data_IF_607972590195
#
_entry.id   IF_607972590195
#
_cell.length_a   1.000
_cell.length_b   1.000
_cell.length_c   1.000
_cell.angle_alpha   90.00
_cell.angle_beta   90.00
_cell.angle_gamma   90.00
#
_symmetry.space_group_name_H-M   'P 1'
#
loop_
_entity.id
_entity.type
_entity.pdbx_description
1 polymer ?
#
# COMPACT_ATOMS: atom_id res chain seq x y z
N UNK A 1 23.35 -9.03 -0.56
CA UNK A 1 22.76 -11.02 -0.01
C UNK A 1 21.98 -11.35 -1.08
N UNK A 2 21.67 -12.00 -1.19
CA UNK A 2 20.64 -12.54 -2.78
C UNK A 2 20.08 -13.76 -2.34
N UNK A 3 18.50 -13.60 -2.59
CA UNK A 3 17.71 -14.91 -2.40
C UNK A 3 17.49 -16.07 -3.28
N UNK A 4 17.59 -17.25 -3.47
CA UNK A 4 17.20 -18.34 -4.71
C UNK A 4 15.97 -18.62 -4.56
N UNK A 5 15.00 -18.22 -4.08
CA UNK A 5 13.54 -18.65 -3.78
C UNK A 5 12.17 -18.15 -3.21
N UNK A 6 11.07 -17.78 -3.15
CA UNK A 6 10.13 -17.17 -2.43
C UNK A 6 10.62 -17.12 -0.60
N UNK A 7 9.56 -16.13 -0.24
CA UNK A 7 10.41 -16.81 1.28
C UNK A 7 9.03 -18.04 1.38
N UNK A 8 8.93 -18.51 2.57
CA UNK A 8 7.96 -19.43 2.74
C UNK A 8 6.88 -19.35 3.14
N UNK A 9 6.92 -17.91 4.04
CA UNK A 9 6.08 -17.64 5.01
C UNK A 9 6.18 -16.02 5.57
N UNK A 10 5.56 -15.30 6.13
CA UNK A 10 5.18 -13.62 6.39
C UNK A 10 6.58 -13.67 7.31
N UNK A 11 6.86 -14.34 8.54
CA UNK A 11 8.56 -14.86 9.28
C UNK A 11 9.73 -14.75 8.26
N UNK A 12 9.74 -15.20 7.40
CA UNK A 12 10.77 -15.50 6.69
C UNK A 12 11.08 -14.08 5.68
N UNK A 13 9.61 -13.94 5.12
CA UNK A 13 9.67 -12.66 4.11
C UNK A 13 10.31 -11.29 5.36
N UNK A 14 9.90 -11.10 6.60
CA UNK A 14 9.75 -9.91 7.51
C UNK A 14 11.69 -10.20 7.93
N UNK A 15 11.70 -11.21 8.12
CA UNK A 15 13.77 -11.66 8.33
C UNK A 15 14.35 -11.49 7.05
N UNK A 16 13.85 -11.79 5.83
CA UNK A 16 14.23 -11.19 4.73
C UNK A 16 14.63 -9.88 4.43
N UNK A 17 13.25 -9.25 4.96
CA UNK A 17 13.87 -7.73 4.64
C UNK A 17 14.75 -7.07 5.67
N UNK A 18 14.71 -7.31 6.91
CA UNK A 18 15.89 -6.91 7.69
C UNK A 18 17.07 -7.53 7.46
N UNK A 19 17.17 -8.21 7.07
CA UNK A 19 18.45 -9.15 6.45
C UNK A 19 19.33 -8.38 4.98
N UNK A 20 18.13 -8.03 4.60
CA UNK A 20 18.26 -6.68 3.74
C UNK A 20 18.57 -4.84 3.82
N UNK A 21 17.95 -4.72 5.01
CA UNK A 21 18.05 -3.25 5.50
C UNK A 21 18.41 -3.92 7.27
N UNK A 22 20.16 -3.13 7.04
CA UNK A 22 20.73 -2.79 8.73
C UNK A 22 20.37 -2.31 9.24
N UNK A 23 19.04 -1.81 9.32
CA UNK A 23 18.51 -0.61 10.16
C UNK A 23 17.11 -0.51 10.13
N UNK A 24 16.12 -0.55 11.59
CA UNK A 24 14.66 -1.02 11.26
C UNK A 24 13.77 -0.38 10.81
N UNK A 25 14.22 1.31 10.57
CA UNK A 25 13.33 2.34 10.40
C UNK A 25 13.43 1.98 8.71
N UNK A 26 15.09 1.73 8.09
CA UNK A 26 15.28 1.58 6.37
C UNK A 26 14.39 -0.48 6.27
N UNK A 27 14.56 -0.86 7.42
CA UNK A 27 13.54 -2.62 6.90
C UNK A 27 11.75 -1.41 7.02
N UNK A 28 11.20 -0.83 7.50
CA UNK A 28 9.88 -0.51 7.80
C UNK A 28 9.54 0.26 6.48
N UNK A 29 10.50 0.88 5.99
CA UNK A 29 10.40 2.16 4.32
C UNK A 29 10.42 0.61 3.37
N UNK A 30 11.35 -0.02 3.43
CA UNK A 30 11.65 -1.26 2.57
C UNK A 30 10.34 -2.07 2.54
N UNK A 31 9.49 -2.64 3.84
CA UNK A 31 8.44 -3.34 3.87
C UNK A 31 6.84 -2.68 3.26
N UNK A 32 6.99 -1.28 3.63
CA UNK A 32 5.82 0.04 3.10
C UNK A 32 6.13 -0.18 1.73
N UNK A 33 7.47 0.08 1.08
CA UNK A 33 7.72 0.27 -0.36
C UNK A 33 7.21 -0.89 -1.10
N UNK A 34 7.72 -1.97 -0.87
CA UNK A 34 7.03 -3.68 -1.15
C UNK A 34 5.43 -3.71 -1.37
N UNK A 35 5.08 -3.38 0.33
CA UNK A 35 3.38 -3.47 0.15
C UNK A 35 2.59 -2.40 -0.91
N UNK A 36 3.22 -1.35 -1.32
CA UNK A 36 2.86 -0.46 -2.42
C UNK A 36 2.59 -1.17 -3.48
N UNK A 37 3.97 -1.70 -4.23
CA UNK A 37 4.46 -2.83 -5.47
C UNK A 37 3.12 -3.45 -5.63
N UNK A 38 3.27 -4.92 -4.33
CA UNK A 38 1.99 -5.84 -4.27
C UNK A 38 0.42 -5.16 -4.36
N UNK A 39 0.22 -4.29 -3.44
CA UNK A 39 -1.21 -3.88 -3.64
C UNK A 39 -1.01 -3.25 -5.11
N UNK A 40 -0.32 -2.05 -5.67
CA UNK A 40 -0.35 -1.79 -6.73
C UNK A 40 -0.29 -2.95 -8.12
N UNK A 41 0.42 -4.23 -8.04
CA UNK A 41 -0.01 -4.98 -8.98
C UNK A 41 -1.37 -5.67 -8.96
N UNK A 42 -2.28 -5.28 -7.60
CA UNK A 42 -3.84 -5.94 -8.01
C UNK A 42 -4.90 -4.64 -7.51
N UNK A 43 -4.50 -3.46 -8.25
CA UNK A 43 -5.05 -2.23 -8.40
C UNK A 43 -5.98 -2.49 -9.80
N UNK A 44 -6.86 -1.81 -9.45
CA UNK A 44 -8.21 -1.74 -10.93
C UNK A 44 -7.36 -0.98 -11.63
N UNK A 45 -8.19 -0.94 -12.95
CA UNK A 45 -7.95 0.87 -13.80
C UNK A 45 -7.88 1.80 -13.32
N UNK A 46 -6.94 2.74 -13.44
CA UNK A 46 -6.18 3.67 -12.70
C UNK A 46 -4.87 4.09 -12.73
N UNK A 47 -4.57 5.39 -11.99
CA UNK A 47 -3.31 5.34 -11.98
C UNK A 47 -2.80 6.43 -9.92
N UNK A 48 -2.06 5.56 -9.81
CA UNK A 48 -1.16 5.44 -9.02
C UNK A 48 -0.39 7.26 -9.04
N UNK A 49 -0.76 8.04 -7.77
CA UNK A 49 -0.80 9.46 -7.55
C UNK A 49 -0.05 9.63 -6.33
N UNK A 50 0.14 11.10 -5.90
CA UNK A 50 0.53 11.34 -4.81
C UNK A 50 1.79 10.62 -4.20
N UNK A 51 1.90 10.70 -2.50
CA UNK A 51 3.47 9.88 -2.28
C UNK A 51 3.60 9.27 -3.25
N UNK A 52 2.91 7.91 -3.15
CA UNK A 52 3.30 6.64 -3.29
C UNK A 52 3.42 6.59 -4.91
N UNK A 53 3.07 7.69 -5.96
CA UNK A 53 3.77 7.72 -6.99
C UNK A 53 5.13 8.12 -7.25
N UNK A 54 5.17 8.84 -6.26
CA UNK A 54 6.82 9.51 -6.28
C UNK A 54 7.54 8.29 -6.07
N UNK A 55 7.80 7.32 -4.46
CA UNK A 55 8.35 6.41 -4.07
C UNK A 55 8.58 5.30 -5.19
N UNK A 56 7.29 4.91 -5.76
CA UNK A 56 7.91 3.99 -6.91
C UNK A 56 8.53 4.40 -8.03
N UNK A 57 8.62 6.25 -8.22
CA UNK A 57 9.44 6.58 -9.02
C UNK A 57 11.03 6.86 -8.93
N UNK A 58 10.87 7.30 -7.71
CA UNK A 58 12.50 7.70 -7.49
C UNK A 58 12.75 7.29 -6.12
N UNK A 59 12.27 5.95 -5.47
CA UNK A 59 12.85 4.79 -4.24
C UNK A 59 12.82 6.14 -3.28
N UNK A 60 14.27 5.36 -3.11
CA UNK A 60 13.65 6.25 -1.11
C UNK A 60 14.35 7.57 -1.07
N UNK A 61 14.58 8.23 -1.70
CA UNK A 61 15.17 9.74 -1.42
C UNK A 61 13.57 10.37 -1.55
N UNK A 62 12.55 9.92 -1.83
CA UNK A 62 11.43 10.55 -1.64
C UNK A 62 10.52 11.16 -0.17
N UNK A 63 10.02 11.83 0.00
CA UNK A 63 9.21 11.76 1.69
C UNK A 63 8.20 10.37 1.80
N UNK A 64 8.79 10.02 3.34
CA UNK A 64 7.87 8.51 3.49
C UNK A 64 6.40 8.96 3.35
N UNK A 65 5.89 7.79 2.47
CA UNK A 65 3.98 7.98 2.36
C UNK A 65 4.12 6.21 2.82
N UNK A 66 2.43 6.09 3.71
CA UNK A 66 1.82 5.04 3.67
C UNK A 66 0.85 4.56 2.97
N UNK A 67 0.05 5.24 2.73
CA UNK A 67 -0.79 5.71 2.07
C UNK A 67 -0.74 5.93 0.41
N UNK A 68 -1.95 4.84 -0.27
CA UNK A 68 -1.71 4.55 -1.32
C UNK A 68 -3.01 5.17 -2.60
N UNK A 69 -2.42 6.37 -2.42
CA UNK A 69 -3.96 7.29 -3.74
C UNK A 69 -3.77 6.91 -4.89
N UNK A 70 -4.87 6.69 -5.84
CA UNK A 70 -5.45 6.18 -6.71
C UNK A 70 -6.17 7.02 -7.59
N UNK A 71 -5.43 7.77 -8.80
CA UNK A 71 -7.17 8.06 -9.54
C UNK A 71 -7.98 6.47 -10.37
N UNK A 72 -9.41 6.75 -10.16
CA UNK A 72 -9.73 5.53 -10.74
C UNK A 72 -10.55 6.30 -12.19
N UNK A 73 -11.01 5.57 -13.55
CA UNK A 73 -11.70 5.59 -14.61
C UNK A 73 -13.06 5.51 -13.98
N UNK A 74 -13.47 4.25 -13.56
CA UNK A 74 -14.61 3.85 -12.95
C UNK A 74 -14.99 4.41 -12.19
N UNK A 75 -16.66 4.23 -11.50
CA UNK A 75 -17.39 4.77 -10.49
C UNK A 75 -16.60 3.84 -9.23
N UNK A 76 -16.44 4.43 -7.92
CA UNK A 76 -16.17 3.86 -6.82
C UNK A 76 -16.71 2.57 -6.28
N UNK A 77 -17.70 2.38 -6.55
CA UNK A 77 -18.63 0.55 -5.88
C UNK A 77 -18.18 -0.09 -7.45
N UNK A 78 -17.91 0.36 -8.53
CA UNK A 78 -17.43 -0.82 -9.28
C UNK A 78 -15.67 -0.83 -9.06
N UNK A 79 -15.13 0.03 -8.51
CA UNK A 79 -13.58 -0.15 -8.35
C UNK A 79 -13.70 -0.93 -7.36
N UNK A 80 -14.28 -0.75 -6.02
CA UNK A 80 -14.50 -1.32 -4.68
C UNK A 80 -14.41 -3.20 -5.32
N UNK A 81 -15.59 -3.47 -6.18
CA UNK A 81 -15.92 -4.51 -6.51
C UNK A 81 -14.93 -5.44 -7.26
N UNK A 82 -13.96 -4.56 -7.66
CA UNK A 82 -13.24 -5.35 -8.41
C UNK A 82 -11.34 -5.19 -8.38
N UNK A 83 -11.54 -4.60 -7.17
CA UNK A 83 -9.96 -4.46 -6.65
C UNK A 83 -10.43 -5.83 -5.46
N UNK A 84 -11.55 -5.78 -5.17
CA UNK A 84 -11.98 -6.83 -3.67
C UNK A 84 -11.89 -7.93 -4.25
N UNK A 85 -12.15 -8.18 -5.64
CA UNK A 85 -11.97 -9.46 -6.55
C UNK A 85 -10.57 -9.63 -6.48
N UNK A 86 -9.99 -8.57 -7.15
CA UNK A 86 -8.62 -8.89 -7.10
C UNK A 86 -7.11 -9.33 -6.07
N UNK A 87 -7.68 -8.52 -4.88
CA UNK A 87 -7.10 -8.57 -3.76
C UNK A 87 -7.31 -10.16 -3.18
N UNK A 88 -8.69 -10.97 -3.28
CA UNK A 88 -8.88 -11.94 -3.09
C UNK A 88 -8.39 -13.28 -3.80
N UNK A 89 -8.16 -12.72 -4.81
CA UNK A 89 -7.47 -13.86 -6.34
C UNK A 89 -5.33 -13.97 -5.63
N UNK A 90 -5.48 -12.46 -5.30
CA UNK A 90 -3.74 -12.55 -4.74
C UNK A 90 -3.01 -12.14 -5.82
N UNK A 91 -1.97 -11.91 -5.44
CA UNK A 91 -0.91 -11.72 -6.40
C UNK A 91 0.65 -11.94 -5.51
N UNK A 92 1.32 -13.42 -6.28
CA UNK A 92 2.46 -13.80 -5.88
C UNK A 92 2.51 -14.15 -4.23
N UNK A 93 1.55 -15.00 -3.84
CA UNK A 93 1.49 -15.24 -2.88
C UNK A 93 0.68 -14.22 -1.79
N UNK A 94 0.56 -13.18 -1.94
CA UNK A 94 -0.09 -11.86 -1.42
C UNK A 94 -1.28 -12.25 -1.51
N UNK A 95 -2.61 -11.59 -0.80
CA UNK A 95 -4.08 -11.54 -0.91
C UNK A 95 -4.36 -10.46 0.11
N UNK A 96 -5.75 -10.08 -0.06
CA UNK A 96 -6.22 -8.91 0.58
C UNK A 96 -7.58 -9.16 0.73
N UNK A 97 -7.95 -8.04 1.27
CA UNK A 97 -9.63 -7.60 1.46
C UNK A 97 -9.63 -6.17 1.96
N UNK A 98 -10.74 -5.68 1.56
CA UNK A 98 -11.08 -4.21 1.45
C UNK A 98 -11.68 -4.07 3.07
N UNK A 99 -11.18 -2.54 3.66
CA UNK A 99 -11.72 -2.29 5.13
C UNK A 99 -12.18 -1.33 5.18
N UNK A 100 -12.92 -0.92 5.09
CA UNK A 100 -13.68 0.50 5.24
C UNK A 100 -13.69 0.55 6.30
N UNK A 101 -13.02 2.37 6.61
CA UNK A 101 -12.74 2.91 7.92
C UNK A 101 -13.65 4.40 8.21
N UNK A 102 -13.76 4.39 9.11
CA UNK A 102 -14.46 5.84 9.11
C UNK A 102 -13.44 6.87 9.13
N UNK A 103 -13.99 8.04 8.83
CA UNK A 103 -12.94 8.98 8.40
C UNK A 103 -12.90 8.99 10.15
N UNK A 104 -11.16 10.43 9.61
CA UNK A 104 -10.95 10.98 11.45
C UNK A 104 -11.99 12.16 11.57
N UNK A 105 -12.14 12.19 12.82
CA UNK A 105 -13.24 12.96 13.40
C UNK A 105 -12.05 13.76 15.05
N UNK A 106 -11.06 14.39 14.46
CA UNK A 106 -9.95 14.78 15.90
C UNK A 106 -10.73 15.93 16.50
N UNK A 107 -10.94 15.75 17.90
CA UNK A 107 -11.90 16.49 18.54
C UNK A 107 -11.37 17.88 18.52
N UNK A 108 -10.15 18.49 18.59
CA UNK A 108 -9.66 19.58 18.17
C UNK A 108 -9.86 20.38 17.18
N UNK A 109 -10.67 19.42 16.07
CA UNK A 109 -10.64 20.36 14.83
C UNK A 109 -11.95 20.46 14.22
N UNK A 110 -12.84 22.08 14.00
CA UNK A 110 -13.79 22.36 14.16
C UNK A 110 -14.25 21.68 13.04
N UNK A 111 -15.73 20.83 13.27
CA UNK A 111 -16.41 20.18 11.79
C UNK A 111 -16.50 20.85 10.51
N UNK A 112 -16.50 22.40 10.69
CA UNK A 112 -16.49 22.84 9.13
C UNK A 112 -15.25 22.41 8.49
N UNK A 113 -14.05 21.75 8.94
CA UNK A 113 -12.37 21.03 8.47
C UNK A 113 -12.53 20.07 8.09
N UNK A 114 -13.48 18.82 9.12
CA UNK A 114 -13.54 17.37 8.89
C UNK A 114 -14.26 17.47 7.85
N UNK A 115 -13.49 17.05 6.87
CA UNK A 115 -14.03 16.35 5.52
C UNK A 115 -15.13 15.14 5.83
N UNK A 116 -16.71 15.27 5.61
CA UNK A 116 -17.23 14.34 5.21
C UNK A 116 -16.44 13.87 4.06
N UNK A 117 -16.27 12.24 3.91
CA UNK A 117 -16.11 11.48 2.98
C UNK A 117 -17.07 11.59 1.78
N UNK A 118 -17.09 12.17 0.87
CA UNK A 118 -17.59 11.81 -0.28
C UNK A 118 -17.98 9.89 -0.88
#
# INVERSE_FOLDING_TARGET
>A
MTYTGAPTGVRSLEQRIRNLEGDEGLAQRRKVSMALVVVGQMLPEGAIKGGSAMALRYGRGTRFTQDLDAARVQSLAQFRSDFEEALGKGWAGFSGRLVEKAAPRPPTVPRAYVNAAL
#
